data_IF_986500405793
#
_entry.id   IF_986500405793
#
_cell.length_a   1.000
_cell.length_b   1.000
_cell.length_c   1.000
_cell.angle_alpha   90.00
_cell.angle_beta   90.00
_cell.angle_gamma   90.00
#
_symmetry.space_group_name_H-M   'P 1'
#
loop_
_entity.id
_entity.type
_entity.pdbx_description
1 polymer ?
#
# COMPACT_ATOMS: atom_id res chain seq x y z
N UNK A 1 16.94 -5.04 0.95
CA UNK A 1 17.16 -3.72 0.85
C UNK A 1 18.57 -3.79 1.49
N UNK A 2 19.11 -2.56 1.88
CA UNK A 2 20.11 -1.93 2.76
C UNK A 2 20.23 -2.47 4.52
N UNK A 3 18.97 -2.74 4.90
CA UNK A 3 18.65 -3.35 6.06
C UNK A 3 18.73 -4.69 6.38
N UNK A 4 18.40 -5.15 5.30
CA UNK A 4 18.30 -6.71 5.00
C UNK A 4 20.12 -7.22 4.75
N UNK A 5 21.06 -6.97 4.24
CA UNK A 5 22.09 -6.91 3.61
C UNK A 5 23.35 -6.52 4.67
N UNK A 6 22.75 -5.48 5.69
CA UNK A 6 24.01 -4.93 6.97
C UNK A 6 23.26 -5.76 8.16
N UNK A 7 22.25 -6.60 8.01
CA UNK A 7 21.27 -7.49 9.33
C UNK A 7 20.72 -6.31 10.06
N UNK A 8 20.62 -5.19 10.22
CA UNK A 8 19.99 -4.00 11.01
C UNK A 8 19.14 -4.19 11.16
N UNK A 9 18.26 -4.66 10.08
CA UNK A 9 16.43 -4.82 10.10
C UNK A 9 16.00 -6.33 11.20
N UNK A 10 17.04 -7.17 11.47
CA UNK A 10 16.77 -8.66 11.62
C UNK A 10 16.60 -8.40 13.27
N UNK A 11 18.16 -6.97 13.96
CA UNK A 11 17.71 -6.39 15.44
C UNK A 11 16.47 -6.13 15.36
N UNK A 12 16.60 -4.86 14.63
CA UNK A 12 15.09 -4.08 14.38
C UNK A 12 14.12 -4.98 14.80
N UNK A 13 13.85 -5.81 13.70
CA UNK A 13 12.83 -6.65 14.17
C UNK A 13 12.71 -7.38 15.57
N UNK A 14 13.18 -7.72 15.94
CA UNK A 14 14.02 -8.59 17.31
C UNK A 14 13.20 -7.23 18.40
N UNK A 15 14.05 -6.09 18.41
CA UNK A 15 12.82 -4.98 18.77
C UNK A 15 11.67 -5.09 18.90
N UNK A 16 11.09 -5.13 17.65
CA UNK A 16 9.46 -4.57 17.65
C UNK A 16 9.00 -6.20 18.19
N UNK A 17 9.28 -6.84 18.41
CA UNK A 17 8.71 -8.28 18.61
C UNK A 17 8.90 -8.08 19.62
N UNK A 18 10.40 -7.74 21.11
CA UNK A 18 10.31 -7.44 21.96
C UNK A 18 9.77 -6.87 22.84
N UNK A 19 9.79 -5.66 22.42
CA UNK A 19 9.24 -4.23 23.25
C UNK A 19 8.29 -3.23 22.67
N UNK A 20 7.12 -3.44 21.75
CA UNK A 20 6.42 -3.12 21.26
C UNK A 20 5.31 -3.13 22.28
N UNK A 21 4.47 -1.92 22.06
CA UNK A 21 2.72 -2.14 22.68
C UNK A 21 2.35 -3.29 21.42
N UNK A 22 1.76 -3.93 22.07
CA UNK A 22 0.35 -4.44 21.14
C UNK A 22 -0.88 -4.36 20.49
N UNK A 23 -1.90 -4.09 19.68
CA UNK A 23 -2.89 -4.01 20.32
C UNK A 23 -3.64 -4.98 20.52
N UNK A 24 -4.93 -4.27 21.45
CA UNK A 24 -5.69 -5.69 22.22
C UNK A 24 -6.62 -6.20 21.04
N UNK A 25 -6.86 -7.44 20.67
CA UNK A 25 -7.97 -7.84 19.52
C UNK A 25 -9.45 -7.61 19.93
N UNK A 26 -9.37 -7.60 21.21
CA UNK A 26 -10.97 -7.14 22.08
C UNK A 26 -11.34 -5.87 22.14
N UNK A 27 -10.46 -4.78 22.75
CA UNK A 27 -11.04 -3.56 22.86
C UNK A 27 -9.95 -2.58 22.13
N UNK A 28 -8.94 -2.67 21.40
CA UNK A 28 -8.12 -2.05 20.54
C UNK A 28 -7.13 -0.90 21.89
N UNK A 29 -7.25 -1.42 22.65
CA UNK A 29 -5.74 -0.49 23.66
C UNK A 29 -4.98 -1.11 23.42
N UNK A 30 -3.76 -0.12 23.40
CA UNK A 30 -2.61 -1.09 23.06
C UNK A 30 -1.95 -0.99 24.38
N UNK A 31 -1.35 -2.58 24.68
CA UNK A 31 -0.87 -3.46 25.57
C UNK A 31 0.30 -3.42 25.76
N UNK A 32 0.83 -2.33 26.71
CA UNK A 32 2.55 -2.73 27.08
C UNK A 32 3.33 -3.91 26.54
N UNK A 33 4.52 -3.72 26.27
CA UNK A 33 5.46 -5.27 26.42
C UNK A 33 5.62 -5.32 28.10
N UNK A 34 6.20 -6.90 28.34
CA UNK A 34 6.60 -7.47 29.40
C UNK A 34 7.45 -8.43 28.97
N UNK A 35 7.99 -8.58 30.31
CA UNK A 35 9.18 -10.34 30.22
C UNK A 35 8.48 -11.32 29.89
N UNK A 36 6.99 -11.27 29.81
CA UNK A 36 6.42 -12.65 29.73
C UNK A 36 6.90 -12.90 28.40
N UNK A 37 6.86 -11.93 27.29
CA UNK A 37 6.57 -11.90 25.82
C UNK A 37 8.44 -12.42 25.41
N UNK A 38 9.46 -12.65 26.56
CA UNK A 38 10.76 -13.01 25.76
C UNK A 38 10.54 -14.37 26.87
N UNK A 39 9.92 -14.92 27.37
CA UNK A 39 9.33 -16.00 27.92
C UNK A 39 8.75 -16.94 27.27
N UNK A 40 7.69 -16.75 26.25
CA UNK A 40 6.85 -16.99 25.47
C UNK A 40 5.41 -17.33 26.39
N UNK A 41 5.17 -16.35 27.81
CA UNK A 41 3.96 -16.45 28.50
C UNK A 41 2.89 -15.75 27.46
N UNK A 42 1.55 -16.02 27.41
CA UNK A 42 0.91 -15.44 27.30
C UNK A 42 0.44 -13.79 27.36
N UNK A 43 0.36 -13.04 27.01
CA UNK A 43 0.35 -11.78 27.18
C UNK A 43 -1.13 -11.55 27.22
N UNK A 44 -1.75 -10.54 28.23
CA UNK A 44 -3.51 -10.52 28.81
C UNK A 44 -3.42 -9.41 28.68
N UNK A 45 -4.44 -8.43 28.47
CA UNK A 45 -5.24 -6.93 28.12
C UNK A 45 -5.06 -7.12 29.73
N UNK A 46 -4.53 -5.84 30.52
CA UNK A 46 -4.99 -5.21 32.13
C UNK A 46 -6.28 -4.68 31.61
N UNK A 47 -6.95 -4.46 30.52
CA UNK A 47 -8.21 -3.40 30.30
C UNK A 47 -9.54 -4.59 30.16
N UNK A 48 -9.26 -5.52 29.43
CA UNK A 48 -10.70 -6.31 29.32
C UNK A 48 -10.35 -7.96 29.52
N UNK A 49 -8.85 -8.40 29.68
CA UNK A 49 -8.64 -9.75 30.40
C UNK A 49 -8.14 -10.35 28.85
N UNK A 50 -8.86 -9.81 27.32
CA UNK A 50 -8.44 -10.88 26.26
C UNK A 50 -6.91 -10.85 26.43
N UNK A 51 -6.60 -12.64 25.64
CA UNK A 51 -5.57 -12.60 25.19
C UNK A 51 -4.71 -12.12 24.31
N UNK A 52 -4.02 -11.14 23.95
CA UNK A 52 -2.97 -10.15 22.97
C UNK A 52 -2.26 -11.35 22.07
N UNK A 53 -1.91 -11.58 21.03
CA UNK A 53 -1.23 -12.69 20.44
C UNK A 53 -0.16 -11.15 19.98
N UNK A 54 1.16 -11.95 20.39
CA UNK A 54 2.63 -11.47 20.19
C UNK A 54 3.16 -11.72 18.95
N UNK A 55 3.48 -11.28 18.36
CA UNK A 55 4.30 -10.97 16.62
C UNK A 55 6.01 -12.06 17.39
N UNK A 56 6.33 -12.96 16.44
CA UNK A 56 7.79 -13.39 16.71
C UNK A 56 8.41 -12.76 15.75
N UNK A 57 9.80 -12.34 15.97
CA UNK A 57 10.70 -11.23 14.95
C UNK A 57 10.49 -11.83 13.45
N UNK A 58 10.23 -13.34 13.23
CA UNK A 58 10.11 -13.68 11.92
C UNK A 58 8.68 -13.29 10.90
N UNK A 59 7.90 -12.72 12.01
CA UNK A 59 6.10 -12.65 11.61
C UNK A 59 6.39 -10.62 10.94
N UNK A 60 7.95 -10.37 11.43
CA UNK A 60 7.83 -8.77 11.24
C UNK A 60 8.85 -8.87 9.66
N UNK A 61 8.73 -10.24 9.09
CA UNK A 61 10.26 -10.46 7.67
C UNK A 61 8.59 -9.94 6.53
N UNK A 62 8.90 -8.91 5.73
CA UNK A 62 8.57 -8.58 4.55
C UNK A 62 8.34 -9.77 3.49
N UNK A 63 9.54 -10.71 3.74
CA UNK A 63 9.90 -11.84 2.93
C UNK A 63 9.78 -13.19 3.06
N UNK A 64 9.15 -13.07 4.09
CA UNK A 64 8.54 -14.63 5.10
C UNK A 64 6.86 -14.32 5.67
N UNK A 65 6.52 -14.89 6.92
CA UNK A 65 5.24 -14.86 7.30
C UNK A 65 4.08 -13.58 7.78
N UNK A 66 5.68 -12.35 7.79
CA UNK A 66 5.13 -10.72 7.88
C UNK A 66 5.19 -10.06 6.42
N UNK A 67 5.20 -10.73 5.53
CA UNK A 67 4.31 -10.09 3.75
C UNK A 67 3.74 -9.68 3.72
N UNK A 68 3.07 -8.64 3.07
CA UNK A 68 1.61 -8.34 2.99
C UNK A 68 1.60 -9.49 1.13
N UNK A 69 0.13 -9.97 1.81
CA UNK A 69 -0.07 -10.96 0.59
C UNK A 69 -0.94 -10.31 -0.43
N UNK A 70 -1.12 -8.94 -0.46
CA UNK A 70 -1.35 -8.35 -2.22
C UNK A 70 -0.24 -7.86 -2.55
N UNK A 71 1.26 -7.67 -2.60
CA UNK A 71 1.94 -7.46 -2.80
C UNK A 71 3.21 -8.68 -2.92
N UNK A 72 2.77 -9.43 -1.95
CA UNK A 72 4.09 -10.39 -1.82
C UNK A 72 5.54 -10.22 -0.90
N UNK A 73 5.04 -8.76 -0.01
CA UNK A 73 6.29 -8.11 0.34
C UNK A 73 6.65 -7.23 -0.60
N UNK A 74 6.46 -7.07 -1.70
CA UNK A 74 7.35 -5.95 -2.54
C UNK A 74 7.01 -4.49 -2.30
N UNK A 75 6.17 -4.41 -1.86
CA UNK A 75 5.55 -3.29 -1.34
C UNK A 75 5.24 -1.94 -2.85
N UNK A 76 5.33 -2.61 -3.58
CA UNK A 76 5.13 -2.18 -5.18
C UNK A 76 3.93 -3.24 -6.07
N UNK A 77 3.03 -2.69 -6.32
CA UNK A 77 1.86 -2.89 -7.51
C UNK A 77 1.31 -2.33 -8.90
N UNK A 78 0.92 -3.08 -9.94
CA UNK A 78 0.64 -2.01 -11.15
C UNK A 78 -0.64 -1.42 -10.71
N UNK A 79 -0.22 -0.24 -10.80
CA UNK A 79 -1.41 0.67 -10.17
C UNK A 79 -1.88 1.52 -11.94
N UNK A 80 -3.30 1.94 -12.04
CA UNK A 80 -3.68 2.66 -12.69
C UNK A 80 -2.98 3.88 -12.91
N UNK A 81 -2.67 4.32 -14.19
CA UNK A 81 -2.06 5.52 -14.64
C UNK A 81 -3.19 6.10 -14.68
N UNK A 82 -3.82 7.51 -14.43
CA UNK A 82 -4.78 8.64 -14.43
C UNK A 82 -4.49 9.45 -15.65
N UNK A 83 -2.99 9.85 -15.66
CA UNK A 83 -2.29 10.50 -16.91
C UNK A 83 -2.46 9.82 -18.40
N UNK A 84 -2.90 8.55 -18.46
CA UNK A 84 -2.70 7.91 -19.78
C UNK A 84 -4.14 7.71 -19.92
N UNK A 85 -5.20 7.83 -19.33
CA UNK A 85 -6.50 7.56 -19.53
C UNK A 85 -7.14 8.87 -20.57
N UNK A 86 -6.54 9.84 -20.51
CA UNK A 86 -7.16 11.13 -21.37
C UNK A 86 -5.75 11.63 -22.31
N UNK A 87 -5.46 10.48 -23.03
CA UNK A 87 -4.00 11.36 -23.35
C UNK A 87 -4.27 12.96 -24.56
N UNK A 88 -4.99 13.11 -25.06
CA UNK A 88 -5.19 14.11 -25.75
C UNK A 88 -6.88 14.41 -25.00
N UNK A 89 -6.78 15.71 -24.23
CA UNK A 89 -7.85 16.61 -23.34
C UNK A 89 -8.43 17.83 -24.58
N UNK A 90 -7.99 17.87 -25.54
CA UNK A 90 -8.42 18.57 -26.61
C UNK A 90 -10.08 17.98 -27.38
N UNK A 91 -9.97 16.19 -27.50
CA UNK A 91 -11.00 15.43 -27.59
C UNK A 91 -11.96 15.85 -26.91
N UNK A 92 -13.62 15.84 -27.11
CA UNK A 92 -14.47 15.36 -26.67
C UNK A 92 -14.47 13.60 -25.97
N UNK A 93 -15.59 13.48 -25.00
CA UNK A 93 -15.89 12.26 -24.72
C UNK A 93 -16.32 11.09 -25.89
N UNK A 94 -17.08 12.28 -27.18
CA UNK A 94 -17.61 11.20 -27.50
C UNK A 94 -16.90 11.30 -29.07
N UNK A 95 -15.73 11.94 -28.96
CA UNK A 95 -14.60 11.76 -30.10
C UNK A 95 -13.50 10.70 -29.27
N UNK A 96 -13.63 10.55 -28.21
CA UNK A 96 -12.84 9.16 -27.81
C UNK A 96 -12.03 9.67 -26.81
N UNK A 97 -11.93 10.75 -26.11
CA UNK A 97 -11.22 11.22 -25.19
C UNK A 97 -10.34 10.42 -24.25
N UNK A 98 -11.45 9.62 -23.81
CA UNK A 98 -11.17 8.46 -22.44
C UNK A 98 -11.44 6.76 -22.89
N UNK A 99 -10.00 6.75 -23.47
CA UNK A 99 -9.31 6.15 -24.27
C UNK A 99 -9.36 4.18 -23.47
N UNK A 100 -9.62 4.34 -22.21
CA UNK A 100 -10.20 3.08 -21.91
C UNK A 100 -11.44 2.89 -22.24
N UNK A 101 -12.35 2.80 -22.34
CA UNK A 101 -13.96 3.22 -22.65
C UNK A 101 -13.86 2.49 -24.51
N UNK A 102 -12.77 2.96 -25.23
CA UNK A 102 -12.96 2.82 -26.82
C UNK A 102 -11.96 1.36 -26.48
N UNK A 103 -11.26 0.91 -26.15
CA UNK A 103 -10.49 0.20 -26.19
C UNK A 103 -10.86 -1.27 -25.16
N UNK A 104 -10.60 -0.84 -24.13
CA UNK A 104 -10.99 -2.18 -23.21
C UNK A 104 -12.93 -2.80 -22.52
N UNK A 105 -13.60 -1.71 -23.20
CA UNK A 105 -15.11 -1.85 -22.89
C UNK A 105 -16.06 -1.54 -24.52
N UNK A 106 -17.06 -1.40 -24.16
CA UNK A 106 -18.12 -1.18 -24.82
C UNK A 106 -18.53 0.46 -25.30
N UNK A 107 -18.75 0.91 -26.65
CA UNK A 107 -19.16 2.74 -27.26
C UNK A 107 -19.91 3.07 -26.29
N UNK A 108 -21.13 2.82 -25.94
CA UNK A 108 -22.37 2.58 -24.84
C UNK A 108 -21.75 4.15 -23.51
N UNK A 109 -20.57 3.40 -23.24
CA UNK A 109 -19.95 3.84 -21.63
C UNK A 109 -20.37 5.95 -22.08
N UNK A 110 -20.26 6.23 -23.02
CA UNK A 110 -20.32 7.91 -23.39
C UNK A 110 -21.30 8.15 -23.18
N UNK A 111 -22.52 7.71 -23.52
CA UNK A 111 -23.96 7.35 -23.53
C UNK A 111 -24.68 7.26 -21.91
N UNK A 112 -24.01 6.20 -21.27
CA UNK A 112 -24.27 6.27 -20.09
C UNK A 112 -23.68 7.02 -19.04
N UNK A 113 -22.22 7.77 -19.23
CA UNK A 113 -21.68 8.92 -18.73
C UNK A 113 -22.52 10.21 -19.02
N UNK A 114 -22.94 10.52 -20.05
CA UNK A 114 -24.20 11.72 -20.21
C UNK A 114 -25.08 11.64 -19.48
N UNK A 115 -25.88 10.35 -19.53
CA UNK A 115 -27.21 10.21 -18.77
C UNK A 115 -26.46 10.62 -16.92
N UNK A 116 -25.02 9.95 -16.66
CA UNK A 116 -24.45 10.62 -15.52
C UNK A 116 -24.30 12.19 -14.98
N UNK A 117 -24.50 12.87 -15.78
CA UNK A 117 -24.34 14.60 -15.57
C UNK A 117 -23.18 14.70 -16.40
N UNK A 118 -22.19 14.08 -17.34
CA UNK A 118 -21.00 14.41 -17.96
C UNK A 118 -21.08 14.89 -19.36
N UNK A 119 -20.92 16.17 -19.73
CA UNK A 119 -20.81 16.94 -20.70
C UNK A 119 -20.21 15.94 -21.98
N UNK A 120 -20.76 15.08 -22.73
CA UNK A 120 -19.99 14.10 -23.56
C UNK A 120 -19.54 14.74 -25.35
N UNK A 121 -19.93 15.97 -25.37
CA UNK A 121 -20.03 16.67 -26.90
C UNK A 121 -18.73 17.80 -26.47
N UNK A 122 -18.15 18.23 -25.54
CA UNK A 122 -17.19 19.53 -25.33
C UNK A 122 -15.71 19.02 -25.36
N UNK A 123 -14.90 19.60 -25.42
CA UNK A 123 -13.39 19.23 -25.13
C UNK A 123 -13.33 18.58 -23.75
N UNK A 124 -12.79 17.73 -23.51
CA UNK A 124 -12.35 16.77 -21.76
C UNK A 124 -11.90 18.47 -21.05
N UNK A 125 -11.00 19.14 -21.54
CA UNK A 125 -10.33 20.41 -20.83
C UNK A 125 -11.28 21.15 -20.12
N UNK A 126 -12.47 21.11 -20.47
CA UNK A 126 -13.55 22.11 -20.49
C UNK A 126 -14.53 21.48 -19.77
N UNK A 127 -14.53 20.48 -19.30
CA UNK A 127 -15.38 19.61 -18.12
C UNK A 127 -14.74 19.98 -16.90
N UNK A 128 -15.83 20.34 -16.13
CA UNK A 128 -15.87 20.78 -14.72
C UNK A 128 -14.81 19.88 -14.04
N UNK A 129 -14.23 19.89 -12.58
CA UNK A 129 -13.76 19.22 -11.39
C UNK A 129 -14.63 17.99 -11.43
N UNK A 130 -16.03 18.17 -10.79
CA UNK A 130 -16.83 17.31 -10.86
C UNK A 130 -17.03 16.09 -12.03
N UNK A 131 -17.20 16.80 -12.98
CA UNK A 131 -17.99 16.13 -14.34
C UNK A 131 -16.18 15.20 -14.51
N UNK A 132 -15.34 15.68 -14.44
CA UNK A 132 -13.52 14.99 -14.84
C UNK A 132 -13.66 13.49 -13.75
N UNK A 133 -13.63 14.10 -12.21
CA UNK A 133 -14.11 13.27 -11.22
C UNK A 133 -15.08 11.95 -11.46
N UNK A 134 -16.22 12.37 -11.96
CA UNK A 134 -17.00 11.47 -12.19
C UNK A 134 -16.64 10.42 -13.54
N UNK A 135 -15.63 11.15 -14.75
CA UNK A 135 -15.31 9.79 -15.18
C UNK A 135 -14.63 8.98 -15.13
N UNK A 136 -13.29 9.79 -13.93
CA UNK A 136 -12.31 8.94 -13.91
C UNK A 136 -12.90 8.25 -12.21
N UNK A 137 -13.53 8.64 -11.22
CA UNK A 137 -14.08 7.73 -10.45
C UNK A 137 -15.69 7.42 -9.76
N UNK A 138 -15.93 7.93 -10.59
CA UNK A 138 -17.62 8.15 -10.37
C UNK A 138 -18.11 6.59 -9.79
N UNK A 139 -19.12 6.35 -9.14
CA UNK A 139 -19.37 5.25 -8.55
C UNK A 139 -20.59 4.89 -9.74
N UNK A 140 -20.04 2.93 -9.74
CA UNK A 140 -20.72 2.32 -10.24
C UNK A 140 -22.25 2.45 -10.06
N UNK A 141 -23.47 2.46 -11.37
CA UNK A 141 -24.40 2.76 -10.97
C UNK A 141 -25.13 2.59 -12.18
N UNK A 142 -26.22 1.83 -12.36
CA UNK A 142 -27.21 1.12 -13.06
C UNK A 142 -28.15 2.81 -13.43
N UNK A 143 -27.83 2.69 -15.13
CA UNK A 143 -28.77 3.50 -15.98
C UNK A 143 -29.04 3.00 -16.90
N UNK A 144 -30.52 3.06 -17.09
CA UNK A 144 -31.70 3.01 -17.77
C UNK A 144 -31.20 3.54 -19.19
N UNK A 145 -31.29 3.06 -20.27
CA UNK A 145 -31.09 3.63 -21.71
C UNK A 145 -31.87 3.01 -22.60
N UNK A 146 -32.38 3.48 -23.49
CA UNK A 146 -32.90 2.82 -24.99
C UNK A 146 -31.83 2.59 -25.73
N UNK A 147 -31.50 1.37 -25.91
CA UNK A 147 -30.65 1.11 -26.61
C UNK A 147 -31.25 0.13 -27.94
N UNK A 148 -30.40 0.75 -28.84
CA UNK A 148 -30.77 0.23 -30.69
C UNK A 148 -29.36 -0.79 -31.37
N UNK A 149 -29.77 -2.30 -31.54
CA UNK A 149 -29.35 -2.79 -32.08
C UNK A 149 -28.63 -2.75 -33.51
N UNK A 150 -27.65 -2.01 -33.42
CA UNK A 150 -26.87 -1.68 -34.82
C UNK A 150 -27.34 -2.70 -36.14
N UNK A 151 -27.24 -4.04 -35.57
CA UNK A 151 -27.18 -5.14 -36.20
C UNK A 151 -28.77 -5.40 -36.78
N UNK A 152 -29.80 -5.80 -35.93
CA UNK A 152 -30.42 -6.30 -36.32
C UNK A 152 -31.98 -5.18 -36.06
N UNK A 153 -31.38 -4.01 -35.42
CA UNK A 153 -32.56 -2.85 -35.62
C UNK A 153 -33.14 -2.71 -34.33
N UNK A 154 -33.19 -4.14 -33.70
CA UNK A 154 -33.93 -4.43 -32.80
C UNK A 154 -33.86 -3.21 -31.66
N UNK A 155 -35.18 -2.20 -31.41
CA UNK A 155 -34.69 -1.32 -30.18
C UNK A 155 -35.41 -2.23 -28.71
N UNK A 156 -34.64 -1.36 -27.53
CA UNK A 156 -35.08 -2.04 -26.31
C UNK A 156 -34.38 -1.43 -25.12
N UNK A 157 -35.10 -1.22 -23.83
CA UNK A 157 -35.09 -0.90 -22.74
C UNK A 157 -34.11 -1.63 -21.93
N UNK A 158 -32.71 -1.37 -21.43
CA UNK A 158 -32.18 -1.82 -20.80
C UNK A 158 -31.50 -1.17 -19.77
N UNK A 159 -31.00 -1.92 -18.28
CA UNK A 159 -30.37 -1.04 -17.46
C UNK A 159 -28.78 -1.92 -17.76
N UNK A 160 -27.71 -0.88 -18.13
CA UNK A 160 -26.42 -0.63 -17.96
C UNK A 160 -25.84 -0.41 -16.88
N UNK A 161 -24.86 -0.78 -16.30
CA UNK A 161 -24.10 -0.51 -15.17
C UNK A 161 -22.54 0.88 -15.99
N UNK A 162 -22.81 1.58 -15.04
CA UNK A 162 -21.28 2.84 -15.36
C UNK A 162 -20.41 2.56 -14.51
N UNK A 163 -19.29 2.78 -15.33
CA UNK A 163 -17.88 2.03 -15.09
C UNK A 163 -16.93 3.02 -15.33
N UNK A 164 -16.37 3.82 -14.45
CA UNK A 164 -15.54 4.90 -14.64
C UNK A 164 -14.15 4.34 -15.32
N UNK A 165 -13.43 5.21 -16.15
CA UNK A 165 -12.05 5.28 -16.56
C UNK A 165 -11.28 3.93 -15.49
N UNK A 166 -11.08 4.56 -14.49
CA UNK A 166 -10.06 3.91 -13.44
C UNK A 166 -10.31 2.32 -13.42
N UNK A 167 -12.42 2.23 -12.58
CA UNK A 167 -12.29 0.78 -12.91
C UNK A 167 -12.45 0.23 -14.12
N UNK A 168 -12.78 0.61 -15.01
CA UNK A 168 -12.42 -0.33 -16.69
C UNK A 168 -11.10 -0.53 -16.60
N UNK A 169 -9.99 0.21 -16.26
CA UNK A 169 -8.79 -0.74 -16.41
C UNK A 169 -8.57 -1.80 -15.36
N UNK A 170 -9.12 -1.50 -14.02
CA UNK A 170 -8.50 -2.41 -13.10
C UNK A 170 -9.21 -3.72 -13.51
N UNK A 171 -10.75 -3.57 -13.81
CA UNK A 171 -11.67 -4.87 -14.13
C UNK A 171 -11.04 -5.58 -15.63
N UNK A 172 -10.18 -4.97 -16.50
CA UNK A 172 -9.84 -5.43 -17.33
C UNK A 172 -8.49 -6.20 -17.31
N UNK A 173 -7.70 -5.55 -16.19
CA UNK A 173 -6.26 -5.82 -15.69
C UNK A 173 -6.57 -7.48 -14.81
N UNK A 174 -8.06 -7.78 -13.85
CA UNK A 174 -8.34 -8.26 -12.90
C UNK A 174 -8.58 -9.97 -13.99
N UNK A 175 -8.67 -9.40 -15.73
CA UNK A 175 -9.81 -10.29 -16.39
C UNK A 175 -8.66 -10.89 -17.55
N UNK A 176 -7.42 -10.16 -17.33
CA UNK A 176 -6.00 -10.67 -18.41
C UNK A 176 -5.70 -11.94 -17.41
N UNK A 177 -5.85 -13.26 -19.22
CA UNK A 177 -5.14 -14.44 -18.75
C UNK A 177 -4.06 -14.52 -20.11
N UNK A 178 -3.86 -13.87 -20.69
CA UNK A 178 -3.00 -14.23 -22.06
C UNK A 178 -2.11 -12.46 -21.74
N UNK A 179 -0.64 -12.77 -22.79
CA UNK A 179 0.09 -11.61 -23.04
C UNK A 179 -0.84 -10.47 -24.27
N UNK A 180 -1.66 -10.86 -24.86
CA UNK A 180 -2.40 -10.00 -25.63
C UNK A 180 -3.13 -8.88 -25.26
N UNK A 181 -3.70 -9.85 -23.95
CA UNK A 181 -4.58 -9.06 -23.09
C UNK A 181 -3.66 -8.03 -22.01
N UNK A 182 -2.59 -8.54 -21.89
CA UNK A 182 -1.77 -7.50 -20.88
C UNK A 182 -1.20 -6.88 -21.68
N UNK A 183 -0.66 -6.59 -23.09
CA UNK A 183 -0.31 -5.54 -23.90
C UNK A 183 -1.44 -4.61 -23.94
N UNK A 184 -2.76 -5.52 -23.88
CA UNK A 184 -3.87 -3.93 -24.18
C UNK A 184 -3.90 -2.91 -23.06
N UNK A 185 -3.49 -3.53 -21.70
CA UNK A 185 -3.75 -2.88 -20.59
C UNK A 185 -2.74 -2.44 -19.73
N UNK A 186 -1.48 -2.61 -20.40
CA UNK A 186 0.14 -2.30 -19.73
C UNK A 186 -0.04 -1.04 -19.91
N UNK A 187 -0.23 -0.11 -21.32
CA UNK A 187 -0.11 1.10 -21.45
C UNK A 187 -0.57 2.10 -20.36
N UNK A 188 -1.58 1.70 -19.63
CA UNK A 188 -2.92 2.28 -18.74
C UNK A 188 -2.06 2.22 -17.38
N UNK A 189 -0.75 1.62 -17.10
CA UNK A 189 -0.56 0.81 -15.64
C UNK A 189 0.44 1.87 -15.41
N UNK A 190 0.67 1.91 -14.62
CA UNK A 190 2.48 2.17 -13.91
C UNK A 190 2.54 1.54 -12.59
N UNK A 191 4.15 1.22 -12.27
CA UNK A 191 4.24 0.69 -11.14
C UNK A 191 3.88 2.03 -9.74
N UNK A 192 3.05 1.24 -8.53
CA UNK A 192 2.98 2.51 -7.73
C UNK A 192 3.05 1.48 -6.23
N UNK A 193 2.75 2.29 -5.14
CA UNK A 193 3.12 1.64 -3.43
C UNK A 193 1.68 0.77 -3.61
N UNK A 194 1.94 -0.32 -2.87
CA UNK A 194 0.73 -1.56 -2.91
C UNK A 194 -0.67 -0.67 -1.58
N UNK A 195 -1.75 -0.61 -2.48
CA UNK A 195 -2.77 0.23 -1.42
C UNK A 195 -2.94 -0.43 -0.22
N UNK A 196 -2.52 -1.78 -0.42
CA UNK A 196 -2.77 -2.37 0.98
C UNK A 196 -2.69 -2.09 2.07
N UNK A 197 -0.82 -2.29 1.75
CA UNK A 197 0.38 -1.84 2.80
C UNK A 197 0.74 -0.42 2.74
N UNK A 198 0.65 0.26 2.30
CA UNK A 198 1.14 2.03 1.79
C UNK A 198 2.55 2.06 1.33
N UNK A 199 2.53 0.64 0.42
CA UNK A 199 4.40 0.44 0.39
C UNK A 199 4.98 -0.12 1.52
N UNK A 200 4.58 -0.38 2.84
CA UNK A 200 5.59 -0.63 3.95
C UNK A 200 5.71 -2.65 3.58
N UNK A 201 5.44 -3.19 2.79
CA UNK A 201 5.53 -4.40 2.47
C UNK A 201 5.12 -5.76 3.41
N UNK A 202 4.31 -5.17 4.66
CA UNK A 202 4.23 -5.41 5.72
C UNK A 202 2.81 -5.93 5.25
N UNK A 203 2.14 -7.28 6.03
CA UNK A 203 1.06 -7.52 6.68
C UNK A 203 0.27 -6.65 7.66
N UNK A 204 -1.23 -6.49 7.76
CA UNK A 204 -1.75 -6.01 8.93
C UNK A 204 -1.42 -5.78 10.12
N UNK A 205 -1.06 -7.74 10.69
CA UNK A 205 -0.58 -7.80 11.84
C UNK A 205 0.90 -7.20 12.22
N UNK A 206 1.76 -7.59 11.18
CA UNK A 206 3.06 -6.78 11.32
C UNK A 206 3.30 -5.83 11.83
N UNK A 207 2.28 -4.38 11.20
CA UNK A 207 1.98 -2.96 10.39
C UNK A 207 1.44 -2.12 12.42
N UNK A 208 0.70 -3.47 13.02
CA UNK A 208 -0.29 -2.99 14.09
C UNK A 208 0.28 -3.03 15.17
N UNK A 209 1.73 -3.05 15.90
CA UNK A 209 2.70 -3.09 17.06
C UNK A 209 3.18 -1.64 16.66
N UNK A 210 3.33 -0.94 18.16
CA UNK A 210 4.12 0.34 18.00
C UNK A 210 5.47 0.15 19.41
N UNK A 211 6.54 0.51 18.74
CA UNK A 211 7.69 0.80 19.72
C UNK A 211 7.70 2.33 19.66
N UNK A 212 7.64 2.95 20.62
CA UNK A 212 7.72 4.60 20.72
C UNK A 212 6.64 5.38 20.37
N UNK A 213 5.39 4.71 19.95
CA UNK A 213 4.48 5.04 19.33
C UNK A 213 4.98 4.98 17.59
N UNK A 214 5.76 4.47 16.93
CA UNK A 214 5.64 4.51 15.66
C UNK A 214 6.35 2.52 15.16
N UNK A 215 5.75 2.48 13.98
CA UNK A 215 5.27 1.26 13.33
C UNK A 215 6.90 0.66 12.55
N UNK A 216 6.98 -0.44 12.36
CA UNK A 216 8.39 -0.70 11.71
C UNK A 216 8.59 -0.51 10.47
N UNK A 217 7.65 0.40 9.66
CA UNK A 217 7.36 0.49 8.63
C UNK A 217 8.43 1.55 8.75
N UNK A 218 8.02 2.58 9.64
CA UNK A 218 8.01 3.79 9.99
C UNK A 218 9.28 3.93 10.55
N UNK A 219 9.94 3.11 11.49
CA UNK A 219 11.35 3.31 11.46
C UNK A 219 12.44 2.62 10.23
N UNK A 220 12.18 1.54 9.61
CA UNK A 220 12.75 1.30 8.41
C UNK A 220 12.87 2.79 7.32
N UNK A 221 12.21 3.80 7.41
CA UNK A 221 12.15 4.86 6.54
C UNK A 221 12.83 5.96 6.90
N UNK A 222 13.25 5.87 8.28
CA UNK A 222 14.23 6.68 9.16
C UNK A 222 15.91 6.58 8.02
N UNK A 223 16.74 7.68 8.18
CA UNK A 223 18.21 7.75 7.92
C UNK A 223 18.67 7.02 8.72
N UNK A 224 19.83 6.46 9.04
CA UNK A 224 20.00 5.36 9.77
C UNK A 224 21.05 6.57 11.25
N UNK A 225 20.91 7.56 10.46
CA UNK A 225 21.49 8.53 11.35
C UNK A 225 20.37 8.70 12.76
N UNK A 226 19.48 9.49 12.05
CA UNK A 226 17.80 9.57 12.95
C UNK A 226 17.75 7.82 13.96
N UNK A 227 17.82 7.37 13.00
CA UNK A 227 17.17 5.83 13.26
C UNK A 227 18.14 4.99 14.59
N UNK A 228 19.44 5.44 14.74
CA UNK A 228 20.35 5.47 15.83
C UNK A 228 19.64 6.33 17.24
N UNK A 229 19.71 7.34 16.53
CA UNK A 229 19.29 8.53 17.86
C UNK A 229 18.21 7.87 18.68
N UNK A 230 17.33 7.32 17.54
CA UNK A 230 15.53 7.03 17.98
C UNK A 230 16.12 5.69 18.96
N UNK A 231 16.73 4.80 18.87
CA UNK A 231 17.01 3.87 19.10
C UNK A 231 17.77 4.19 20.79
N UNK A 232 18.45 4.69 20.65
CA UNK A 232 19.10 5.32 21.96
C UNK A 232 17.97 5.77 23.30
N UNK A 233 16.62 6.24 23.22
CA UNK A 233 15.71 6.58 23.60
C UNK A 233 14.76 5.35 23.61
N UNK A 234 14.93 3.60 23.12
CA UNK A 234 13.91 2.76 23.77
C UNK A 234 14.38 2.47 25.06
N UNK A 235 15.29 2.27 25.70
CA UNK A 235 15.30 1.82 27.06
C UNK A 235 14.73 2.81 27.83
N UNK A 236 14.96 3.94 27.84
CA UNK A 236 14.28 4.62 28.49
C UNK A 236 12.28 4.82 28.44
N UNK A 237 12.28 4.16 27.41
CA UNK A 237 10.51 4.53 26.87
C UNK A 237 9.85 3.52 27.82
N UNK A 238 10.38 2.32 27.97
CA UNK A 238 10.30 0.92 28.74
C UNK A 238 10.01 1.20 29.96
N UNK A 239 9.04 0.27 30.64
CA UNK A 239 9.09 0.11 32.14
C UNK A 239 10.63 -0.77 32.82
N UNK A 240 10.41 -0.47 33.70
CA UNK A 240 12.13 -0.50 34.54
C UNK A 240 12.55 -1.72 34.21
N UNK A 241 11.81 -2.61 34.62
CA UNK A 241 11.88 -4.14 34.53
C UNK A 241 12.26 -4.97 32.97
N UNK A 242 11.79 -3.69 32.23
CA UNK A 242 12.47 -4.34 30.67
C UNK A 242 13.68 -3.43 30.12
N UNK A 243 14.30 -2.49 30.72
CA UNK A 243 15.28 -1.97 30.58
C UNK A 243 16.34 -2.74 30.32
N UNK A 244 17.20 -3.64 31.27
CA UNK A 244 18.62 -4.61 30.87
C UNK A 244 18.16 -5.46 29.61
N UNK A 245 17.14 -5.41 29.04
CA UNK A 245 16.92 -6.84 27.88
C UNK A 245 16.44 -5.69 26.67
N UNK A 246 16.02 -4.41 27.20
CA UNK A 246 15.88 -3.40 26.29
C UNK A 246 17.65 -2.88 25.74
N UNK A 247 18.05 -2.74 26.84
CA UNK A 247 19.59 -2.14 26.49
C UNK A 247 20.52 -3.60 25.84
N UNK A 248 20.57 -4.25 25.93
CA UNK A 248 21.21 -5.50 25.24
C UNK A 248 20.77 -5.91 23.90
N UNK A 249 19.44 -5.69 23.61
CA UNK A 249 19.28 -5.92 22.01
C UNK A 249 19.72 -4.48 21.29
N UNK A 250 19.38 -3.11 21.94
CA UNK A 250 19.89 -1.82 21.46
C UNK A 250 21.33 -1.45 20.90
N UNK A 251 22.01 -2.53 21.78
CA UNK A 251 23.89 -2.45 22.22
C UNK A 251 24.20 -2.70 20.75
N UNK A 252 23.24 -4.19 20.67
CA UNK A 252 23.47 -5.33 19.17
C UNK A 252 23.66 -4.28 17.92
N UNK A 253 22.17 -3.81 17.79
CA UNK A 253 22.09 -2.71 16.77
C UNK A 253 22.72 -1.85 17.08
N UNK A 254 23.36 -1.43 17.82
CA UNK A 254 24.04 0.09 17.56
C UNK A 254 25.61 0.05 17.32
N UNK A 255 26.01 -1.32 17.67
CA UNK A 255 27.64 -1.64 17.14
C UNK A 255 27.82 -2.18 16.17
N UNK A 256 26.34 -3.13 14.97
CA UNK A 256 26.60 -2.66 13.37
C UNK A 256 26.60 -1.42 12.84
N UNK A 257 25.19 -0.51 13.84
CA UNK A 257 24.91 0.55 12.91
C UNK A 257 26.28 1.68 13.14
N UNK A 258 27.23 1.43 14.17
CA UNK A 258 28.23 2.61 14.36
C UNK A 258 29.25 2.28 13.14
N UNK A 259 29.42 0.81 12.87
CA UNK A 259 30.72 0.50 11.52
C UNK A 259 29.96 0.95 10.46
N UNK A 260 28.96 1.06 9.99
CA UNK A 260 27.91 2.02 8.46
C UNK A 260 28.46 3.22 8.93
N UNK A 261 27.77 3.94 9.91
CA UNK A 261 28.64 5.43 10.17
C UNK A 261 29.82 5.88 10.33
N UNK A 262 30.67 4.87 10.13
CA UNK A 262 32.13 4.96 10.29
C UNK A 262 32.36 5.30 8.36
N UNK A 263 31.90 4.39 7.64
CA UNK A 263 31.70 4.66 6.14
C UNK A 263 31.05 5.36 5.94
N UNK A 264 30.25 6.46 6.47
CA UNK A 264 29.61 7.55 5.86
C UNK A 264 28.24 7.28 5.21
N UNK A 265 27.65 5.78 5.68
CA UNK A 265 26.64 5.94 5.15
C UNK A 265 25.11 5.83 5.99
N UNK A 266 24.94 7.10 7.00
CA UNK A 266 24.22 7.64 7.74
C UNK A 266 22.97 8.40 7.07
N UNK A 267 23.34 8.35 5.83
CA UNK A 267 22.03 9.19 5.33
C UNK A 267 20.80 8.24 4.35
N UNK A 268 21.49 7.09 4.33
CA UNK A 268 20.43 5.74 4.02
C UNK A 268 19.61 5.36 5.10
N UNK A 269 18.48 4.87 4.08
CA UNK A 269 17.12 4.05 5.12
C UNK A 269 17.51 2.39 5.19
N UNK A 270 16.57 1.64 6.16
CA UNK A 270 17.17 0.24 6.04
C UNK A 270 16.23 -0.19 5.04
N UNK A 271 14.86 0.20 4.68
CA UNK A 271 13.98 0.14 3.49
C UNK A 271 14.93 0.39 2.06
N UNK A 272 15.96 0.93 1.58
CA UNK A 272 16.45 1.66 0.54
C UNK A 272 16.61 -0.23 -0.20
N UNK A 273 16.29 0.06 -1.53
CA UNK A 273 16.39 -1.46 -2.25
C UNK A 273 18.00 -0.95 -2.97
N UNK A 274 18.76 -2.29 -2.70
CA UNK A 274 19.73 -2.50 -2.43
C UNK A 274 20.34 -2.33 -4.16
N UNK A 275 19.41 -3.04 -4.59
CA UNK A 275 19.56 -2.40 -6.23
C UNK A 275 20.08 -0.72 -6.76
N UNK A 276 19.27 0.38 -6.05
CA UNK A 276 20.38 1.73 -6.05
C UNK A 276 21.14 2.14 -5.40
N UNK A 277 22.11 1.03 -4.81
CA UNK A 277 23.24 1.72 -3.91
C UNK A 277 24.50 1.57 -4.70
N UNK A 278 24.23 0.79 -5.87
CA UNK A 278 25.14 0.84 -7.10
C UNK A 278 25.64 1.74 -7.89
N UNK A 279 25.29 2.77 -7.93
CA UNK A 279 25.04 3.96 -8.52
C UNK A 279 25.63 5.00 -8.10
N UNK A 280 26.28 5.34 -7.51
CA UNK A 280 27.51 6.15 -6.84
C UNK A 280 28.81 6.26 -6.95
#
# INVERSE_FOLDING_TARGET
TFGTMTELLNSLRLMFSRLSHYPCPSCGCMVPPSLNIAAEIPLYCPRCGAQVPVLGAEQFAFNSTGACPDCEGTGIVRVVDESTLVPDESLSINEGAVLPWQTLMWSLMKEIAEKMGVRTNVPFRELTPEERDMVFHGPAKKVHLLYQNSKTGAAGEMDFTYFNAVYTVENALAKVTDEKGMKRVERFLKQGPCPACGGSRLNAAARAPRLRGIGLADACRMTLDTLVQWVEGVPASLPVEMRPMAESICESFQATAARLLDLGLGYLSLDREAATLSTV
#
